data_IF_275956267030
#
_entry.id   IF_275956267030
#
_cell.length_a   1.000
_cell.length_b   1.000
_cell.length_c   1.000
_cell.angle_alpha   90.00
_cell.angle_beta   90.00
_cell.angle_gamma   90.00
#
_symmetry.space_group_name_H-M   'P 1'
#
loop_
_entity.id
_entity.type
_entity.pdbx_description
1 polymer ?
#
# COMPACT_ATOMS: atom_id res chain seq x y z
N UNK A 1 -3.73 -2.13 -36.98
CA UNK A 1 -4.24 -1.87 -35.46
C UNK A 1 -2.91 -1.95 -35.31
N UNK A 2 -2.85 -0.56 -34.34
CA UNK A 2 -1.61 -0.78 -32.98
C UNK A 2 -1.71 -1.75 -32.29
N UNK A 3 -1.33 -2.59 -31.47
CA UNK A 3 -1.31 -3.50 -30.46
C UNK A 3 -1.02 -2.54 -29.42
N UNK A 4 -1.96 -1.87 -28.53
CA UNK A 4 -1.31 -1.37 -28.00
C UNK A 4 -0.74 -2.04 -26.87
N UNK A 5 0.88 -2.41 -26.30
CA UNK A 5 0.97 -3.05 -25.38
C UNK A 5 0.52 -2.77 -24.02
N UNK A 6 0.20 -3.76 -23.17
CA UNK A 6 -0.31 -3.79 -22.13
C UNK A 6 0.39 -2.92 -21.05
N UNK A 7 -0.09 -2.16 -20.64
CA UNK A 7 1.14 -0.94 -19.61
C UNK A 7 1.78 -1.90 -17.98
N UNK A 8 2.73 -1.93 -17.85
CA UNK A 8 3.04 -2.62 -17.02
C UNK A 8 2.87 -2.39 -15.42
N UNK A 9 2.33 -3.30 -14.78
CA UNK A 9 1.74 -3.08 -13.32
C UNK A 9 2.84 -2.87 -12.32
N UNK A 10 3.42 -3.98 -12.24
CA UNK A 10 4.61 -4.35 -11.55
C UNK A 10 6.09 -4.16 -11.49
N UNK A 11 6.81 -3.58 -10.88
CA UNK A 11 8.35 -3.75 -11.01
C UNK A 11 8.66 -4.43 -9.55
N UNK A 12 9.44 -5.84 -9.62
CA UNK A 12 10.27 -6.08 -8.81
C UNK A 12 11.48 -5.78 -8.29
N UNK A 13 11.62 -6.37 -7.16
CA UNK A 13 12.99 -5.91 -6.73
C UNK A 13 14.33 -5.61 -7.22
N UNK A 14 14.70 -6.28 -8.41
CA UNK A 14 15.96 -5.89 -9.40
C UNK A 14 15.77 -4.86 -10.42
N UNK A 15 14.49 -4.38 -10.78
CA UNK A 15 13.76 -3.11 -11.45
C UNK A 15 13.91 -2.19 -10.86
N UNK A 16 14.02 -2.14 -9.70
CA UNK A 16 13.96 -1.28 -8.67
C UNK A 16 14.87 -0.55 -7.57
N UNK A 17 15.29 0.99 -8.87
CA UNK A 17 16.93 1.56 -8.70
C UNK A 17 17.05 1.56 -6.50
N UNK A 18 15.76 1.53 -5.91
CA UNK A 18 16.22 2.03 -4.62
C UNK A 18 15.66 0.41 -4.09
N UNK A 19 15.77 -0.38 -4.37
CA UNK A 19 15.16 -1.85 -3.96
C UNK A 19 16.24 -1.93 -2.78
N UNK A 20 17.78 -1.82 -3.27
CA UNK A 20 18.52 -2.62 -1.75
C UNK A 20 19.13 -1.30 -1.11
N UNK A 21 18.93 0.28 -1.31
CA UNK A 21 19.02 1.36 -0.20
C UNK A 21 17.68 0.60 0.67
N UNK A 22 16.07 0.13 0.65
CA UNK A 22 15.08 0.29 0.71
C UNK A 22 15.65 -1.30 1.80
N UNK A 23 15.88 -2.00 1.51
CA UNK A 23 16.17 -3.63 2.37
C UNK A 23 17.06 -3.43 3.23
N UNK A 24 17.90 -2.76 2.66
CA UNK A 24 19.25 -3.15 3.56
C UNK A 24 17.93 -2.10 5.61
N UNK A 25 16.99 -1.27 5.00
CA UNK A 25 16.13 -0.46 6.31
C UNK A 25 15.11 -1.22 6.70
N UNK A 26 14.92 -2.42 6.06
CA UNK A 26 13.78 -3.16 6.63
C UNK A 26 13.48 -3.68 7.80
N UNK A 27 14.88 -3.86 7.76
CA UNK A 27 14.42 -4.97 9.59
C UNK A 27 14.39 -3.56 10.45
N UNK A 28 15.44 -2.01 10.55
CA UNK A 28 15.28 -1.12 11.12
C UNK A 28 13.72 -0.64 11.60
N UNK A 29 12.76 -0.97 9.97
CA UNK A 29 11.51 -0.06 9.87
C UNK A 29 10.98 -1.08 10.91
N UNK A 30 10.63 -2.30 10.99
CA UNK A 30 10.18 -3.41 11.77
C UNK A 30 10.83 -2.81 12.93
N UNK A 31 11.64 -2.87 13.69
CA UNK A 31 12.31 -2.20 15.27
C UNK A 31 11.28 -1.06 15.61
N UNK A 32 11.48 -0.26 14.31
CA UNK A 32 10.88 1.40 14.90
C UNK A 32 9.31 1.19 15.31
N UNK A 33 8.08 0.43 14.37
CA UNK A 33 7.29 -0.28 14.44
C UNK A 33 6.93 -1.16 15.59
N UNK A 34 7.82 -1.81 15.93
CA UNK A 34 7.20 -3.04 17.13
C UNK A 34 7.72 -2.43 18.12
N UNK A 35 8.61 -1.32 18.42
CA UNK A 35 9.06 -0.89 20.13
C UNK A 35 8.24 -0.41 20.44
N UNK A 36 8.22 -1.14 21.81
CA UNK A 36 7.66 -1.47 23.27
C UNK A 36 6.26 -2.24 23.10
N UNK A 37 6.25 -3.32 21.78
CA UNK A 37 5.14 -4.20 21.85
C UNK A 37 5.73 -5.51 21.64
N UNK A 38 4.52 -6.44 21.92
CA UNK A 38 4.69 -7.48 22.12
C UNK A 38 4.86 -8.75 20.83
N UNK A 39 3.41 -8.18 20.26
CA UNK A 39 2.51 -8.48 19.25
C UNK A 39 2.44 -7.10 18.16
N UNK A 40 2.02 -7.88 17.43
CA UNK A 40 2.48 -7.25 15.78
C UNK A 40 0.58 -6.23 16.17
N UNK A 41 -0.81 -7.24 16.62
CA UNK A 41 -2.12 -7.24 17.35
C UNK A 41 -1.77 -5.34 17.95
N UNK A 42 -1.18 -5.76 19.37
CA UNK A 42 -0.54 -4.59 20.34
C UNK A 42 -0.42 -3.29 19.38
N UNK A 43 0.71 -3.38 18.83
CA UNK A 43 1.52 -2.13 17.60
C UNK A 43 0.30 -1.61 17.06
N UNK A 44 -0.45 -2.46 16.47
CA UNK A 44 -1.35 -2.11 15.40
C UNK A 44 -2.01 -0.99 16.02
N UNK A 45 -3.33 -1.60 16.85
CA UNK A 45 -4.28 -1.41 18.08
C UNK A 45 -3.88 -0.19 18.41
N UNK A 46 -2.99 0.47 19.00
CA UNK A 46 -1.79 1.13 19.84
C UNK A 46 -1.80 2.67 18.94
N UNK A 47 -1.17 1.99 17.89
CA UNK A 47 -0.32 3.31 16.95
C UNK A 47 -0.88 3.53 15.60
N UNK A 48 -2.13 3.03 14.84
CA UNK A 48 -2.69 2.53 13.72
C UNK A 48 -4.15 3.54 14.02
N UNK A 49 -4.06 4.42 13.23
CA UNK A 49 -5.93 5.10 12.82
C UNK A 49 -6.50 3.33 11.97
N UNK A 50 -7.77 3.66 12.11
CA UNK A 50 -8.10 2.98 11.03
C UNK A 50 -8.22 3.76 9.47
N UNK A 51 -7.67 3.02 8.91
CA UNK A 51 -7.73 3.75 7.62
C UNK A 51 -8.91 4.60 6.69
N UNK A 52 -10.07 3.28 7.34
CA UNK A 52 -11.18 3.24 6.38
C UNK A 52 -12.45 4.31 7.46
N UNK A 53 -12.04 5.22 8.84
CA UNK A 53 -12.35 6.14 9.37
C UNK A 53 -12.36 7.31 9.29
N UNK A 54 -13.61 7.43 8.03
CA UNK A 54 -13.57 8.34 7.44
C UNK A 54 -14.55 9.66 7.87
N UNK A 55 -15.19 9.16 8.99
CA UNK A 55 -15.91 10.25 9.97
C UNK A 55 -15.86 11.37 10.11
N UNK A 56 -14.47 11.60 10.62
CA UNK A 56 -13.72 12.86 10.52
C UNK A 56 -14.21 13.74 9.54
N UNK A 57 -14.07 13.49 8.08
CA UNK A 57 -14.14 13.53 6.73
C UNK A 57 -15.14 14.04 6.10
N UNK A 58 -16.53 13.65 6.88
CA UNK A 58 -17.61 13.84 6.78
C UNK A 58 -18.15 12.83 5.42
N UNK A 59 -17.63 12.28 5.36
CA UNK A 59 -17.64 10.81 4.75
C UNK A 59 -18.52 9.89 4.98
N UNK A 60 -19.52 9.65 4.60
CA UNK A 60 -20.66 8.20 4.48
C UNK A 60 -19.78 6.96 5.17
N UNK A 61 -20.42 6.21 6.16
CA UNK A 61 -19.22 4.87 6.81
C UNK A 61 -19.77 3.75 5.25
N UNK A 62 -21.09 3.96 4.97
CA UNK A 62 -21.41 3.38 3.66
C UNK A 62 -20.64 2.82 2.85
N UNK A 63 -19.78 4.09 2.20
CA UNK A 63 -19.13 4.36 1.41
C UNK A 63 -17.73 4.06 1.99
N UNK A 64 -17.31 3.33 3.02
CA UNK A 64 -15.85 2.93 3.70
C UNK A 64 -16.00 1.70 3.85
N UNK A 65 -17.47 1.04 3.98
CA UNK A 65 -17.30 -0.44 4.25
C UNK A 65 -17.50 -1.53 3.04
N UNK A 66 -17.51 -0.65 1.86
CA UNK A 66 -17.32 -1.15 0.46
C UNK A 66 -15.83 -1.65 0.31
N UNK A 67 -14.85 -1.52 0.91
CA UNK A 67 -13.34 -1.25 0.93
C UNK A 67 -12.42 -2.69 1.16
N UNK A 68 -13.41 -2.96 2.30
CA UNK A 68 -12.75 -3.77 3.66
C UNK A 68 -13.66 -4.34 3.71
N UNK A 69 -13.37 -6.41 3.80
CA UNK A 69 -14.43 -7.46 4.50
C UNK A 69 -13.48 -8.32 5.37
N UNK A 70 -14.02 -8.99 6.45
CA UNK A 70 -13.74 -9.71 7.11
C UNK A 70 -14.68 -10.66 6.86
N UNK A 71 -14.31 -12.62 6.64
CA UNK A 71 -15.39 -13.26 6.52
C UNK A 71 -16.64 -12.65 5.91
N UNK A 72 -16.36 -12.54 4.55
CA UNK A 72 -17.52 -11.91 3.30
C UNK A 72 -18.11 -10.79 4.36
N UNK A 73 -18.00 -9.80 5.72
CA UNK A 73 -18.74 -9.01 5.72
C UNK A 73 -17.69 -7.73 6.01
N UNK A 74 -18.30 -6.69 5.70
CA UNK A 74 -17.57 -4.72 5.52
C UNK A 74 -16.83 -5.11 7.34
N UNK A 75 -15.60 -4.82 7.58
CA UNK A 75 -14.66 -4.69 8.83
C UNK A 75 -14.03 -3.53 8.65
N UNK A 76 -14.46 -2.31 9.05
CA UNK A 76 -13.87 -1.08 8.93
C UNK A 76 -12.84 -1.23 10.00
N UNK A 77 -12.43 -2.10 10.98
CA UNK A 77 -11.01 -2.12 11.85
C UNK A 77 -10.28 -2.96 11.32
N UNK A 78 -10.24 -4.34 10.13
CA UNK A 78 -9.74 -4.42 10.00
C UNK A 78 -8.02 -4.43 8.78
N UNK A 79 -8.37 -3.26 8.45
CA UNK A 79 -6.96 -2.25 7.96
C UNK A 79 -6.93 -1.36 8.39
N UNK A 80 -5.90 -0.99 8.92
CA UNK A 80 -5.02 -0.05 9.83
C UNK A 80 -4.09 1.04 9.06
N UNK A 81 -3.40 2.07 9.48
CA UNK A 81 -2.60 2.63 8.94
C UNK A 81 -1.76 3.60 9.91
N UNK A 82 -0.54 3.85 9.67
CA UNK A 82 0.31 4.79 10.54
C UNK A 82 0.92 5.81 9.44
N UNK A 83 0.12 6.96 9.23
CA UNK A 83 0.83 8.18 8.53
C UNK A 83 1.34 8.74 8.57
N UNK A 84 2.90 8.65 8.32
CA UNK A 84 3.76 10.10 8.75
C UNK A 84 3.81 11.07 7.35
N UNK A 85 3.42 10.44 6.15
CA UNK A 85 2.99 11.85 5.24
C UNK A 85 2.05 11.10 3.94
N UNK A 86 0.76 12.41 3.94
CA UNK A 86 -0.13 12.06 3.02
C UNK A 86 -0.24 13.36 2.54
N UNK A 87 0.39 13.45 0.87
CA UNK A 87 0.21 14.26 0.44
C UNK A 87 -0.71 14.37 -0.68
N UNK A 88 -1.65 14.84 -1.07
CA UNK A 88 -2.29 15.00 -2.01
C UNK A 88 -2.62 16.31 -3.01
N UNK A 89 -2.38 16.26 -4.17
CA UNK A 89 -2.41 17.09 -5.10
C UNK A 89 -4.23 18.28 -5.65
N UNK A 90 -4.84 16.68 -5.40
CA UNK A 90 -6.07 17.18 -5.41
C UNK A 90 -6.92 17.99 -4.73
N UNK A 91 -7.67 18.90 -5.10
CA UNK A 91 -8.23 20.01 -4.10
C UNK A 91 -9.80 19.64 -3.00
N UNK A 92 -9.56 17.99 -3.14
CA UNK A 92 -10.65 17.28 -2.50
C UNK A 92 -10.03 16.66 -1.08
N UNK A 93 -8.87 16.66 -0.84
CA UNK A 93 -8.44 15.73 -0.36
C UNK A 93 -7.49 16.85 1.12
N UNK A 94 -8.78 16.69 2.18
CA UNK A 94 -8.38 17.04 3.99
C UNK A 94 -7.69 15.85 4.77
N UNK A 95 -6.35 15.09 3.63
CA UNK A 95 -5.84 14.41 4.52
C UNK A 95 -4.85 15.22 5.86
N UNK A 96 -5.03 15.65 6.60
CA UNK A 96 -3.86 16.33 7.29
C UNK A 96 -3.70 15.66 8.51
N UNK A 97 -3.61 14.54 8.45
CA UNK A 97 -2.59 13.70 9.54
C UNK A 97 -1.41 13.12 8.77
N UNK A 98 -0.89 13.55 8.19
CA UNK A 98 0.35 13.06 8.21
C UNK A 98 1.36 13.41 9.25
N UNK A 99 1.77 12.60 10.53
CA UNK A 99 2.84 13.13 11.27
C UNK A 99 4.01 14.28 10.46
N UNK A 100 4.36 15.49 11.21
CA UNK A 100 5.39 16.18 11.13
C UNK A 100 6.67 15.37 11.81
N UNK A 101 7.52 14.87 10.52
CA UNK A 101 8.87 14.31 10.95
C UNK A 101 9.24 14.80 12.33
N UNK A 102 9.23 16.06 12.40
CA UNK A 102 10.04 16.72 13.82
C UNK A 102 8.72 15.83 15.08
N UNK A 103 8.36 15.01 14.95
CA UNK A 103 7.03 14.48 16.21
C UNK A 103 7.68 13.05 16.08
N UNK A 104 8.63 12.69 14.96
CA UNK A 104 8.83 10.98 14.28
C UNK A 104 9.44 10.53 15.53
N UNK A 105 9.79 11.16 16.96
CA UNK A 105 11.42 10.44 17.66
C UNK A 105 10.98 9.49 17.77
N UNK A 106 9.71 8.31 18.08
CA UNK A 106 9.83 6.54 17.58
C UNK A 106 9.91 5.91 16.41
N UNK A 107 9.90 6.88 15.43
CA UNK A 107 10.70 6.44 13.97
C UNK A 107 11.73 6.28 13.83
N UNK A 108 12.52 6.43 13.97
CA UNK A 108 14.05 6.97 13.40
C UNK A 108 14.45 6.62 12.18
N UNK A 109 14.27 5.70 11.74
CA UNK A 109 14.47 4.67 10.22
C UNK A 109 13.41 5.48 9.16
N UNK A 110 12.18 5.04 9.94
CA UNK A 110 10.91 6.67 8.89
C UNK A 110 11.49 7.76 8.53
N UNK A 111 11.70 8.35 9.57
CA UNK A 111 12.44 9.62 9.57
C UNK A 111 13.42 10.09 8.58
N UNK A 112 14.60 9.37 8.82
CA UNK A 112 15.51 9.43 8.18
C UNK A 112 15.34 9.06 6.85
N UNK A 113 14.51 8.20 6.21
CA UNK A 113 13.88 8.19 4.86
C UNK A 113 13.29 9.18 4.06
N UNK A 114 12.41 10.20 5.00
CA UNK A 114 10.94 10.88 4.97
C UNK A 114 12.57 11.82 4.62
N UNK A 115 13.43 12.07 5.49
CA UNK A 115 14.44 13.41 5.35
C UNK A 115 15.08 13.03 4.02
N UNK A 116 15.84 12.04 3.77
CA UNK A 116 16.47 11.75 2.31
C UNK A 116 15.70 12.06 1.28
N UNK A 117 13.96 11.76 0.99
CA UNK A 117 13.38 11.91 0.05
C UNK A 117 12.30 12.80 -0.16
N UNK A 118 12.86 14.21 0.82
CA UNK A 118 11.14 14.72 1.59
C UNK A 118 10.73 15.56 0.26
N UNK A 119 11.30 15.42 -0.96
CA UNK A 119 10.96 16.77 -1.79
C UNK A 119 10.27 15.51 -2.98
N UNK A 120 10.07 14.21 -2.80
CA UNK A 120 9.67 13.42 -4.06
C UNK A 120 8.91 11.97 -3.19
N UNK A 121 8.88 12.25 -1.99
CA UNK A 121 8.00 10.94 -1.42
C UNK A 121 6.74 12.24 -0.73
N UNK A 122 5.63 11.17 -1.56
CA UNK A 122 4.47 12.10 -0.79
C UNK A 122 3.34 11.55 -0.21
N UNK A 123 4.15 10.05 0.13
CA UNK A 123 3.14 9.13 0.74
C UNK A 123 3.91 8.65 1.24
N UNK A 124 4.11 8.29 2.85
CA UNK A 124 4.63 7.49 3.46
C UNK A 124 4.00 7.01 4.98
N UNK A 125 3.57 5.14 5.05
CA UNK A 125 2.79 4.75 6.35
C UNK A 125 3.42 3.43 6.46
N UNK A 126 2.86 3.19 7.38
CA UNK A 126 2.87 1.75 7.66
C UNK A 126 1.42 0.84 7.55
N UNK A 127 1.12 -0.14 6.67
CA UNK A 127 -0.31 -0.77 6.62
C UNK A 127 -0.32 -2.27 7.20
N UNK A 128 -1.19 -2.33 7.56
CA UNK A 128 -1.40 -3.41 9.29
C UNK A 128 -3.16 -4.15 8.34
N UNK A 129 -3.08 -4.73 7.45
CA UNK A 129 -3.76 -5.78 7.38
C UNK A 129 -3.95 -7.11 8.42
N UNK A 130 -5.58 -7.07 9.41
CA UNK A 130 -6.06 -7.98 10.19
C UNK A 130 -6.03 -9.28 9.30
N UNK A 131 -5.86 -10.50 10.81
CA UNK A 131 -6.28 -11.93 10.24
C UNK A 131 -7.90 -11.81 9.35
N UNK A 132 -7.90 -13.02 8.27
CA UNK A 132 -9.41 -12.76 7.83
C UNK A 132 -9.89 -11.67 7.08
N UNK A 133 -9.32 -10.59 6.47
CA UNK A 133 -9.40 -9.19 5.83
C UNK A 133 -9.36 -9.32 4.66
N UNK A 134 -9.89 -8.82 3.52
CA UNK A 134 -9.73 -8.17 2.07
C UNK A 134 -9.94 -6.19 2.24
N UNK A 135 -9.31 -5.92 1.27
CA UNK A 135 -8.87 -4.83 1.09
C UNK A 135 -9.79 -4.84 -0.50
N UNK A 136 -10.95 -4.55 -0.51
CA UNK A 136 -11.86 -4.73 -1.90
C UNK A 136 -10.84 -3.90 -3.17
N UNK A 137 -11.61 -4.87 -4.52
CA UNK A 137 -10.80 -4.02 -5.26
C UNK A 137 -11.00 -2.52 -5.56
N UNK A 138 -9.81 -1.72 -5.34
CA UNK A 138 -10.51 -0.13 -5.65
C UNK A 138 -8.88 0.38 -6.24
N UNK A 139 -9.29 1.75 -6.73
CA UNK A 139 -8.40 2.66 -7.38
C UNK A 139 -7.85 3.53 -6.93
N UNK A 140 -6.08 3.46 -6.42
CA UNK A 140 -5.51 5.06 -6.10
C UNK A 140 -5.76 6.23 -6.79
N UNK A 141 -6.61 7.39 -6.13
CA UNK A 141 -6.34 8.47 -6.91
C UNK A 141 -5.72 9.46 -6.78
N UNK A 142 -4.54 9.08 -6.22
CA UNK A 142 -3.42 10.42 -6.00
C UNK A 142 -2.17 10.26 -6.77
N UNK A 143 -2.27 9.09 -7.57
CA UNK A 143 -1.33 9.11 -8.68
C UNK A 143 -1.22 9.04 -10.00
N UNK A 144 -2.76 9.67 -10.57
CA UNK A 144 -3.78 9.33 -11.70
C UNK A 144 -2.45 10.32 -12.66
N UNK A 145 -1.53 10.89 -12.25
CA UNK A 145 -0.43 11.46 -13.29
C UNK A 145 0.38 10.68 -13.67
N UNK A 146 0.97 9.46 -12.97
CA UNK A 146 1.74 8.24 -13.27
C UNK A 146 3.12 8.93 -12.75
N UNK A 147 3.27 9.51 -12.13
CA UNK A 147 4.40 10.14 -11.65
C UNK A 147 5.24 9.60 -10.61
N UNK A 148 4.57 9.23 -9.81
CA UNK A 148 5.34 8.02 -8.39
C UNK A 148 4.82 7.07 -8.68
N UNK A 149 5.58 5.88 -8.00
CA UNK A 149 5.33 4.61 -8.16
C UNK A 149 5.34 4.39 -6.21
N UNK A 150 4.38 3.03 -5.93
CA UNK A 150 3.88 2.89 -4.87
C UNK A 150 4.89 1.53 -4.06
N UNK A 151 5.78 1.38 -3.41
CA UNK A 151 7.18 0.91 -3.15
C UNK A 151 6.16 0.17 -1.79
N UNK A 152 5.87 -1.78 -2.13
CA UNK A 152 6.02 -2.10 -1.18
C UNK A 152 6.95 -2.99 -0.09
N UNK A 153 7.49 -2.62 0.85
CA UNK A 153 8.31 -3.10 1.64
C UNK A 153 7.53 -4.09 2.71
N UNK A 154 7.73 -5.12 2.50
CA UNK A 154 7.35 -6.55 3.22
C UNK A 154 7.94 -6.38 4.56
N UNK A 155 7.47 -6.69 5.75
CA UNK A 155 7.70 -6.34 7.25
C UNK A 155 6.97 -7.84 7.81
N UNK A 156 5.99 -7.99 7.99
CA UNK A 156 5.69 -9.03 8.93
C UNK A 156 4.45 -9.65 7.94
N UNK A 157 5.16 -11.25 7.26
CA UNK A 157 4.14 -11.81 6.23
C UNK A 157 3.87 -12.84 6.66
N UNK A 158 2.21 -13.30 6.99
CA UNK A 158 2.20 -14.48 7.50
C UNK A 158 2.62 -15.50 6.44
N UNK A 159 2.60 -17.20 7.01
CA UNK A 159 2.89 -18.11 5.57
C UNK A 159 1.22 -18.59 5.31
N UNK A 160 0.94 -18.66 4.12
CA UNK A 160 -0.13 -19.11 3.97
C UNK A 160 -0.67 -17.92 2.60
N UNK A 161 -1.92 -17.94 2.72
CA UNK A 161 -2.77 -17.10 1.31
C UNK A 161 -2.69 -15.45 2.13
N UNK A 162 -2.00 -15.32 1.33
CA UNK A 162 -1.18 -13.58 1.71
C UNK A 162 -1.31 -12.93 -0.11
N UNK A 163 -1.86 -12.34 0.03
CA UNK A 163 -1.22 -11.66 -1.68
C UNK A 163 -1.88 -10.21 -2.16
N UNK A 164 -1.64 -9.56 -2.98
CA UNK A 164 -2.01 -8.61 -3.75
C UNK A 164 -2.00 -8.70 -5.06
N UNK A 165 -3.30 -8.21 -5.30
CA UNK A 165 -3.46 -8.42 -6.97
C UNK A 165 -3.59 -6.91 -7.55
N UNK A 166 -3.20 -6.61 -8.91
CA UNK A 166 -3.26 -5.55 -9.34
C UNK A 166 -3.36 -5.48 -10.77
N UNK A 167 -4.19 -5.44 -11.45
CA UNK A 167 -4.05 -5.56 -13.50
C UNK A 167 -4.29 -6.65 -13.32
N UNK A 168 -5.01 -8.32 -12.96
CA UNK A 168 -5.25 -9.10 -13.35
C UNK A 168 -3.94 -10.10 -13.07
N UNK A 169 -3.07 -9.14 -12.66
CA UNK A 169 -1.53 -9.98 -11.42
C UNK A 169 -1.34 -10.23 -10.30
N UNK A 170 -1.07 -11.20 -9.95
CA UNK A 170 -1.07 -11.50 -8.23
C UNK A 170 0.22 -11.32 -8.16
N UNK A 171 1.01 -10.90 -6.92
CA UNK A 171 1.85 -10.82 -6.32
C UNK A 171 2.08 -11.67 -4.60
N UNK A 172 3.18 -12.14 -4.76
CA UNK A 172 3.26 -12.37 -2.56
C UNK A 172 4.02 -11.24 -2.15
N UNK A 173 3.92 -11.73 -1.56
CA UNK A 173 4.70 -10.53 -0.60
C UNK A 173 6.49 -11.11 -0.45
N UNK A 174 7.08 -11.68 -0.63
CA UNK A 174 8.11 -13.09 -0.31
C UNK A 174 9.40 -11.54 -0.58
N UNK A 175 9.27 -10.51 -1.29
CA UNK A 175 10.09 -9.74 -1.49
C UNK A 175 9.70 -7.92 -1.56
N UNK A 176 10.38 -7.41 -1.61
CA UNK A 176 9.72 -5.65 -2.21
C UNK A 176 9.84 -5.76 -3.44
N UNK A 177 8.38 -5.16 -3.62
CA UNK A 177 8.17 -4.76 -5.50
C UNK A 177 7.45 -3.65 -5.09
N UNK A 178 7.12 -2.56 -6.42
CA UNK A 178 6.19 -1.45 -6.26
C UNK A 178 5.18 -1.62 -7.49
N UNK A 179 3.88 -1.22 -7.90
CA UNK A 179 3.12 -1.06 -8.46
C UNK A 179 2.88 0.64 -8.80
N UNK A 180 2.21 0.19 -10.37
CA UNK A 180 1.29 1.87 -10.45
C UNK A 180 -0.05 1.50 -9.79
N UNK A 181 -0.21 2.07 -8.56
CA UNK A 181 -1.81 2.37 -7.90
C UNK A 181 -3.04 3.19 -8.26
N UNK A 182 -2.79 3.57 -9.38
CA UNK A 182 -3.97 3.61 -10.27
C UNK A 182 -4.33 2.45 -10.80
N UNK A 183 -4.03 1.29 -11.50
CA UNK A 183 -4.53 0.43 -11.54
C UNK A 183 -5.91 -0.37 -10.28
N UNK A 184 -6.91 -0.58 -11.01
CA UNK A 184 -7.62 -1.30 -9.32
C UNK A 184 -6.81 -2.39 -9.15
N UNK A 185 -6.77 -2.48 -7.88
CA UNK A 185 -5.84 -3.25 -6.95
C UNK A 185 -6.83 -4.31 -5.73
N UNK A 186 -6.19 -4.88 -4.90
CA UNK A 186 -6.86 -5.09 -4.02
C UNK A 186 -5.55 -6.26 -2.68
N UNK A 187 -6.02 -6.18 -2.16
CA UNK A 187 -4.96 -7.08 -1.06
C UNK A 187 -5.77 -8.08 -0.15
N UNK A 188 -4.93 -9.42 0.18
CA UNK A 188 -5.84 -9.87 0.63
C UNK A 188 -5.33 -11.07 1.81
N UNK A 189 -5.55 -11.75 3.09
CA UNK A 189 -4.81 -12.09 3.81
C UNK A 189 -6.37 -13.33 4.65
N UNK A 190 -5.82 -14.24 4.46
CA UNK A 190 -6.40 -15.05 4.45
C UNK A 190 -6.10 -16.20 5.45
N UNK A 191 -5.23 -15.65 6.26
CA UNK A 191 -4.41 -16.36 7.68
C UNK A 191 -5.12 -15.94 8.52
N UNK A 192 -4.40 -16.94 9.83
CA UNK A 192 -4.89 -16.51 11.42
C UNK A 192 -3.98 -15.11 11.75
N UNK A 193 -2.84 -14.96 11.13
CA UNK A 193 -1.85 -14.17 11.51
C UNK A 193 -1.80 -12.43 10.75
N UNK A 194 -1.30 -11.45 11.61
CA UNK A 194 -1.92 -10.26 11.07
C UNK A 194 -0.41 -9.83 9.95
N UNK A 195 -0.55 -9.10 8.75
CA UNK A 195 0.00 -8.72 8.23
C UNK A 195 0.65 -7.15 8.54
N UNK A 196 1.90 -7.10 8.00
CA UNK A 196 2.37 -5.59 8.24
C UNK A 196 3.75 -5.21 6.82
N UNK A 197 3.40 -4.14 6.24
CA UNK A 197 4.60 -4.15 5.30
C UNK A 197 4.15 -2.31 5.44
N UNK A 198 5.46 -2.00 4.87
CA UNK A 198 5.64 -0.18 4.99
C UNK A 198 5.23 0.00 3.53
N UNK A 199 4.81 1.05 3.03
CA UNK A 199 4.21 1.81 2.02
C UNK A 199 5.58 2.84 1.71
N UNK A 200 5.68 3.40 0.60
CA UNK A 200 6.05 4.47 0.57
C UNK A 200 6.05 5.01 -1.18
N UNK A 201 5.88 5.94 -1.32
CA UNK A 201 5.61 6.28 -2.54
C UNK A 201 6.40 7.50 -3.16
N UNK A 202 7.06 7.37 -4.10
CA UNK A 202 8.41 8.12 -4.80
C UNK A 202 7.92 8.71 -6.08
N UNK A 203 8.61 9.45 -6.66
CA UNK A 203 8.81 10.23 -7.66
C UNK A 203 9.46 9.51 -8.65
N UNK A 204 9.19 8.79 -10.09
CA UNK A 204 9.97 7.78 -10.53
C UNK A 204 10.98 8.49 -11.30
N UNK A 205 11.20 9.74 -11.89
CA UNK A 205 12.10 10.41 -12.28
C UNK A 205 13.00 10.78 -11.91
N UNK A 206 13.15 11.35 -10.15
CA UNK A 206 14.03 11.03 -9.26
C UNK A 206 14.51 10.15 -8.62
N UNK A 207 14.11 8.81 -8.71
CA UNK A 207 14.43 7.59 -8.21
C UNK A 207 15.29 7.13 -9.62
N UNK A 208 15.21 7.74 -11.02
CA UNK A 208 16.02 6.52 -12.18
C UNK A 208 15.17 6.03 -12.74
N UNK A 209 13.54 6.00 -12.56
CA UNK A 209 12.79 5.21 -13.46
C UNK A 209 11.70 6.22 -14.44
N UNK A 210 11.92 5.28 -15.68
CA UNK A 210 11.18 6.05 -16.54
C UNK A 210 9.88 6.56 -16.06
N UNK A 211 9.39 7.83 -16.54
CA UNK A 211 7.72 8.17 -16.48
C UNK A 211 6.72 6.99 -16.36
N UNK A 212 5.57 7.39 -15.76
CA UNK A 212 4.30 6.46 -15.94
C UNK A 212 3.85 6.82 -16.60
N UNK A 213 3.29 6.09 -17.61
CA UNK A 213 1.66 6.56 -18.38
C UNK A 213 0.59 7.10 -17.45
N UNK A 214 0.27 8.66 -17.82
CA UNK A 214 -1.39 8.45 -17.19
C UNK A 214 -2.05 7.72 -16.94
N UNK A 215 -3.20 7.37 -15.85
CA UNK A 215 -4.37 6.23 -15.86
C UNK A 215 -5.48 6.30 -17.25
N UNK A 216 -5.86 5.41 -17.85
CA UNK A 216 -6.59 5.13 -18.92
C UNK A 216 -7.74 4.19 -18.11
N UNK A 217 -8.52 4.74 -17.80
CA UNK A 217 -10.13 3.99 -16.92
C UNK A 217 -10.73 3.00 -17.97
N UNK A 218 -10.68 3.53 -19.28
CA UNK A 218 -11.24 2.93 -20.63
C UNK A 218 -10.59 1.64 -21.24
N UNK A 219 -8.75 1.54 -20.80
CA UNK A 219 -8.16 0.86 -20.93
C UNK A 219 -8.08 -0.66 -19.68
N UNK A 220 -8.68 -0.46 -18.54
CA UNK A 220 -9.06 -1.28 -17.24
C UNK A 220 -9.90 -1.76 -17.83
N UNK A 221 -11.14 -1.15 -17.61
CA UNK A 221 -12.39 -1.56 -18.06
C UNK A 221 -12.47 -2.58 -19.24
N UNK A 222 -12.33 -2.01 -20.24
CA UNK A 222 -11.97 -2.97 -21.62
C UNK A 222 -10.99 -4.01 -21.43
N UNK A 223 -10.22 -4.01 -20.85
CA UNK A 223 -8.54 -5.33 -21.07
C UNK A 223 -8.41 -5.96 -19.87
N UNK A 224 -8.75 -5.49 -18.87
CA UNK A 224 -9.09 -6.37 -17.35
C UNK A 224 -10.19 -7.20 -16.96
N UNK A 225 -10.32 -8.25 -16.91
CA UNK A 225 -11.76 -8.78 -16.48
C UNK A 225 -11.33 -8.92 -14.78
N UNK A 226 -12.70 -8.17 -14.10
CA UNK A 226 -12.56 -9.13 -12.90
C UNK A 226 -11.99 -9.46 -12.19
N UNK A 227 -11.39 -9.34 -11.38
CA UNK A 227 -10.50 -10.77 -10.71
C UNK A 227 -11.41 -11.52 -10.10
N UNK A 228 -11.42 -12.73 -10.02
CA UNK A 228 -12.39 -13.51 -9.39
C UNK A 228 -11.36 -14.68 -8.13
N UNK A 229 -11.43 -14.42 -7.36
CA UNK A 229 -10.19 -15.11 -6.30
C UNK A 229 -10.76 -17.00 -6.66
N UNK A 230 -10.07 -18.06 -6.36
CA UNK A 230 -10.27 -19.09 -6.92
C UNK A 230 -9.41 -19.67 -6.14
N UNK A 231 -10.05 -20.56 -5.21
CA UNK A 231 -9.68 -20.99 -3.73
C UNK A 231 -8.86 -22.31 -3.91
N UNK A 232 -8.98 -22.45 -5.06
CA UNK A 232 -8.25 -23.95 -5.65
C UNK A 232 -7.01 -23.56 -6.33
N UNK A 233 -6.86 -22.76 -6.93
CA UNK A 233 -5.85 -22.29 -7.29
C UNK A 233 -4.69 -21.84 -5.98
N UNK A 234 -4.30 -22.72 -5.43
CA UNK A 234 -2.86 -22.89 -4.80
C UNK A 234 -1.63 -22.12 -5.45
N UNK A 235 -1.07 -21.07 -4.77
CA UNK A 235 -0.12 -20.41 -5.22
C UNK A 235 1.47 -21.43 -5.45
N UNK A 236 2.23 -20.90 -6.65
CA UNK A 236 3.05 -21.59 -6.74
C UNK A 236 4.49 -21.69 -5.68
#
# INVERSE_FOLDING_TARGET
MTTKTRPKAFWRRHELPVAEFLMKHQQALLDDFMSGYTTLEEAARAQCGNTMDRTHLGIPISETEQYITTDNKPNVNSWKALNFRYERKDERAVFKQAMDFRDMGKYPTMRKLLMKWDKICPIANYSVLAPHSVIERHTGPENRDGKTIRIHIPLIIPKGDVFFEAAGEVIDWSDIWAFHNQFAHSAHNYTDEWRLCCLIDLDREAIGMEPGAPYDPAYEAQNLPPFVWNKEQTHP
#
